data_IF_184023172459
#
_entry.id   IF_184023172459
#
_cell.length_a   1.000
_cell.length_b   1.000
_cell.length_c   1.000
_cell.angle_alpha   90.00
_cell.angle_beta   90.00
_cell.angle_gamma   90.00
#
_symmetry.space_group_name_H-M   'P 1'
#
loop_
_entity.id
_entity.type
_entity.pdbx_description
1 polymer ?
#
# COMPACT_ATOMS: atom_id res chain seq x y z
N UNK A 1 20.20 -13.88 -11.54
CA UNK A 1 20.19 -12.05 -12.10
C UNK A 1 18.60 -12.16 -12.27
N UNK A 2 18.19 -12.37 -11.03
CA UNK A 2 16.72 -12.50 -10.90
C UNK A 2 15.80 -11.55 -10.78
N UNK A 3 14.72 -11.11 -12.18
CA UNK A 3 14.12 -10.17 -12.15
C UNK A 3 12.81 -10.54 -11.16
N UNK A 4 13.14 -10.30 -9.67
CA UNK A 4 12.30 -10.28 -8.64
C UNK A 4 10.97 -9.96 -8.26
N UNK A 5 10.57 -8.69 -9.71
CA UNK A 5 9.34 -8.80 -9.75
C UNK A 5 9.04 -7.06 -10.55
N UNK A 6 7.94 -6.82 -11.06
CA UNK A 6 7.72 -5.56 -12.31
C UNK A 6 7.23 -4.65 -11.56
N UNK A 7 7.41 -3.39 -11.59
CA UNK A 7 6.56 -2.59 -11.44
C UNK A 7 5.46 -1.85 -12.39
N UNK A 8 4.45 -2.02 -11.99
CA UNK A 8 3.16 -1.88 -12.92
C UNK A 8 2.23 -0.50 -13.07
N UNK A 9 2.04 -0.14 -13.58
CA UNK A 9 1.13 1.14 -13.85
C UNK A 9 -0.12 1.30 -14.57
N UNK A 10 -0.61 1.42 -13.65
CA UNK A 10 -2.44 0.78 -14.84
C UNK A 10 -2.93 2.27 -14.51
N UNK A 11 -3.52 2.90 -16.11
CA UNK A 11 -4.11 4.21 -15.98
C UNK A 11 -5.57 3.82 -16.34
N UNK A 12 -6.59 4.22 -15.80
CA UNK A 12 -7.85 3.71 -15.96
C UNK A 12 -8.26 4.51 -16.91
N UNK A 13 -8.39 3.97 -18.30
CA UNK A 13 -9.00 4.90 -19.28
C UNK A 13 -10.46 5.03 -19.45
N UNK A 14 -11.27 4.31 -19.16
CA UNK A 14 -12.73 4.42 -19.42
C UNK A 14 -13.32 4.09 -17.85
N UNK A 15 -14.09 4.84 -17.17
CA UNK A 15 -14.52 4.58 -15.97
C UNK A 15 -16.49 5.21 -15.88
N UNK A 16 -17.29 4.39 -15.63
CA UNK A 16 -18.71 4.77 -15.95
C UNK A 16 -19.11 4.86 -14.21
N UNK A 17 -18.19 4.71 -13.12
CA UNK A 17 -18.91 4.79 -11.82
C UNK A 17 -18.43 6.16 -11.27
N UNK A 18 -16.98 6.05 -11.89
CA UNK A 18 -16.09 7.49 -10.68
C UNK A 18 -15.17 7.99 -11.43
N UNK A 19 -14.76 9.01 -11.67
CA UNK A 19 -13.92 9.98 -12.54
C UNK A 19 -12.94 8.66 -13.00
N UNK A 20 -13.04 9.20 -14.36
CA UNK A 20 -12.14 8.43 -15.26
C UNK A 20 -10.32 8.91 -15.30
N UNK A 21 -9.37 8.58 -15.71
CA UNK A 21 -7.68 8.78 -15.75
C UNK A 21 -7.09 8.66 -14.55
N UNK A 22 -7.54 8.31 -13.64
CA UNK A 22 -6.84 7.81 -12.55
C UNK A 22 -5.72 6.93 -12.61
N UNK A 23 -4.64 7.29 -12.04
CA UNK A 23 -3.59 6.18 -12.58
C UNK A 23 -2.87 5.73 -10.65
N UNK A 24 -3.14 4.17 -10.92
CA UNK A 24 -2.50 3.39 -9.65
C UNK A 24 -1.11 2.73 -10.22
N UNK A 25 -0.26 2.70 -9.46
CA UNK A 25 1.06 1.94 -9.28
C UNK A 25 1.20 0.58 -8.62
N UNK A 26 1.75 0.08 -8.99
CA UNK A 26 1.61 -1.38 -7.95
C UNK A 26 2.75 -2.38 -8.42
N UNK A 27 3.33 -3.13 -7.56
CA UNK A 27 4.21 -4.16 -7.45
C UNK A 27 3.74 -5.46 -7.39
N UNK A 28 4.12 -5.67 -8.87
CA UNK A 28 3.61 -7.19 -9.55
C UNK A 28 4.61 -8.48 -9.03
N UNK A 29 5.01 -9.30 -7.70
CA UNK A 29 6.40 -9.57 -7.63
C UNK A 29 6.64 -11.50 -8.68
N UNK A 30 6.91 -11.61 -9.25
CA UNK A 30 7.18 -13.35 -9.74
C UNK A 30 6.86 -14.11 -8.69
N UNK A 31 6.20 -15.06 -8.67
CA UNK A 31 5.51 -15.90 -7.20
C UNK A 31 4.83 -15.37 -6.22
N UNK A 32 4.53 -13.82 -6.20
CA UNK A 32 3.16 -13.92 -4.78
C UNK A 32 2.57 -12.82 -5.59
N UNK A 33 2.55 -12.65 -7.19
CA UNK A 33 1.09 -11.85 -7.79
C UNK A 33 1.51 -10.39 -6.97
N UNK A 34 0.89 -9.43 -7.11
CA UNK A 34 0.07 -8.14 -6.64
C UNK A 34 0.81 -7.73 -5.14
N UNK A 35 1.16 -7.09 -5.07
CA UNK A 35 2.20 -7.05 -3.58
C UNK A 35 0.71 -6.13 -2.80
N UNK A 36 0.04 -6.33 -2.28
CA UNK A 36 -1.00 -5.75 -1.21
C UNK A 36 -0.51 -4.67 -0.25
N UNK A 37 0.71 -5.54 0.85
CA UNK A 37 1.34 -4.67 1.63
C UNK A 37 1.99 -3.60 1.13
N UNK A 38 2.75 -3.75 -0.01
CA UNK A 38 3.39 -2.85 -0.77
C UNK A 38 2.58 -1.61 -0.87
N UNK A 39 1.36 -1.93 -1.73
CA UNK A 39 0.50 -0.97 -2.34
C UNK A 39 0.24 0.06 -0.96
N UNK A 40 -0.66 -1.19 0.26
CA UNK A 40 -0.99 -0.33 1.60
C UNK A 40 -0.11 -0.10 2.26
N UNK A 41 1.34 0.00 2.73
CA UNK A 41 2.45 0.91 2.92
C UNK A 41 2.73 2.50 1.70
N UNK A 42 2.37 2.09 0.67
CA UNK A 42 2.66 3.37 -0.04
C UNK A 42 1.58 4.34 -0.17
N UNK A 43 -0.02 3.97 -0.41
CA UNK A 43 -0.77 4.45 -0.12
C UNK A 43 -0.77 5.39 1.48
N UNK A 44 -0.25 4.33 2.88
CA UNK A 44 -0.21 4.90 4.40
C UNK A 44 0.81 6.04 4.34
N UNK A 45 1.62 6.00 3.43
CA UNK A 45 2.41 7.20 3.41
C UNK A 45 2.22 8.46 2.78
N UNK A 46 1.64 7.62 1.29
CA UNK A 46 0.21 8.92 0.64
C UNK A 46 -0.47 9.50 1.51
N UNK A 47 -1.16 9.04 2.24
CA UNK A 47 -1.95 9.56 3.67
C UNK A 47 -1.50 10.09 4.85
N UNK A 48 -0.38 10.25 4.78
CA UNK A 48 -0.03 10.33 6.07
C UNK A 48 -0.54 9.65 7.87
N UNK A 49 -0.78 8.40 7.11
CA UNK A 49 -0.87 7.57 8.60
C UNK A 49 -0.03 6.51 8.89
N UNK A 50 1.48 6.44 7.52
CA UNK A 50 1.87 5.65 8.01
C UNK A 50 3.48 6.99 8.12
N UNK A 51 4.21 6.96 9.44
CA UNK A 51 5.10 7.84 9.26
C UNK A 51 6.66 7.26 8.48
N UNK A 52 7.35 8.12 7.87
CA UNK A 52 8.49 7.66 7.46
C UNK A 52 9.64 8.11 8.26
N UNK A 53 10.40 7.66 9.31
CA UNK A 53 11.55 8.26 9.95
C UNK A 53 12.83 7.78 9.05
N UNK A 54 13.31 8.09 8.27
CA UNK A 54 14.50 7.80 6.99
C UNK A 54 13.75 6.52 6.74
N UNK A 55 14.79 5.79 6.89
CA UNK A 55 14.62 3.57 6.41
C UNK A 55 13.46 3.41 7.39
N UNK A 56 13.20 4.28 8.29
CA UNK A 56 11.85 3.44 9.56
C UNK A 56 10.72 3.40 8.91
N UNK A 57 9.50 2.97 9.24
CA UNK A 57 8.11 3.59 9.01
C UNK A 57 7.40 2.66 10.36
N UNK A 58 6.56 3.93 10.88
CA UNK A 58 6.08 3.60 11.61
C UNK A 58 4.53 3.69 11.54
N UNK A 59 3.82 3.62 12.49
CA UNK A 59 1.84 3.79 12.40
C UNK A 59 1.58 4.41 13.52
N UNK A 60 1.39 5.23 13.52
CA UNK A 60 1.26 5.70 15.19
C UNK A 60 2.42 5.38 16.17
N UNK A 61 2.79 4.73 17.03
CA UNK A 61 3.02 4.33 18.00
C UNK A 61 3.68 3.17 17.73
N UNK A 62 3.27 2.28 17.23
CA UNK A 62 3.85 1.39 16.18
C UNK A 62 4.81 0.74 15.32
N UNK A 63 5.95 0.55 16.06
CA UNK A 63 7.51 0.73 14.68
C UNK A 63 7.16 -0.68 13.80
N UNK A 64 6.47 -0.60 12.37
CA UNK A 64 6.14 -1.53 11.61
C UNK A 64 7.60 -2.19 11.08
N UNK A 65 8.38 -1.51 10.77
CA UNK A 65 10.10 -1.84 10.51
C UNK A 65 11.14 -1.11 10.37
N UNK A 66 12.22 -1.47 9.87
CA UNK A 66 13.45 -0.97 9.52
C UNK A 66 13.51 -1.03 7.86
N UNK A 67 12.80 -0.61 7.37
CA UNK A 67 12.32 -0.80 5.79
C UNK A 67 11.50 -0.84 5.18
N UNK A 68 11.27 -1.03 3.77
CA UNK A 68 9.56 -1.34 3.13
C UNK A 68 9.97 -2.52 3.22
N UNK A 69 10.87 -3.88 2.89
CA UNK A 69 10.80 -5.05 2.89
C UNK A 69 10.21 -5.72 4.20
N UNK A 70 11.12 -5.18 5.41
CA UNK A 70 10.62 -5.78 6.94
C UNK A 70 9.13 -5.51 7.27
N UNK A 71 8.93 -4.06 6.80
CA UNK A 71 7.23 -3.50 6.78
C UNK A 71 6.41 -4.12 5.87
N UNK A 72 6.66 -4.98 4.59
CA UNK A 72 5.55 -5.91 4.38
C UNK A 72 5.53 -7.17 5.24
N UNK A 73 7.05 -7.48 5.50
CA UNK A 73 6.61 -8.89 6.19
C UNK A 73 5.73 -8.94 7.27
N UNK A 74 5.92 -7.42 8.43
CA UNK A 74 4.70 -7.40 9.15
C UNK A 74 3.77 -7.18 9.00
N UNK A 75 3.19 -6.73 8.27
CA UNK A 75 2.27 -6.44 7.48
C UNK A 75 1.37 -7.94 7.01
N UNK A 76 2.02 -8.58 6.16
CA UNK A 76 1.57 -10.19 5.80
C UNK A 76 1.51 -11.14 7.43
N UNK A 77 2.22 -10.68 8.21
CA UNK A 77 2.17 -11.60 9.36
C UNK A 77 0.76 -11.31 10.25
N UNK A 78 1.25 -9.73 10.47
CA UNK A 78 -0.30 -9.09 11.23
C UNK A 78 -1.30 -8.39 10.50
N UNK A 79 -2.45 -9.46 9.85
CA UNK A 79 -3.54 -8.75 9.06
C UNK A 79 -3.98 -8.29 9.69
N UNK A 80 -4.35 -8.05 11.66
CA UNK A 80 -5.20 -7.39 12.36
C UNK A 80 -5.18 -5.42 12.06
N UNK A 81 -3.42 -5.30 12.34
CA UNK A 81 -2.90 -4.11 11.62
C UNK A 81 -2.94 -3.62 10.53
N UNK A 82 -2.56 -4.17 9.90
CA UNK A 82 -3.07 -3.85 8.25
C UNK A 82 -4.18 -3.78 7.99
N UNK A 83 -5.67 -4.45 8.29
CA UNK A 83 -6.82 -4.20 8.53
C UNK A 83 -7.14 -3.03 9.11
N UNK A 84 -6.71 -1.91 9.94
CA UNK A 84 -6.77 -1.02 10.72
C UNK A 84 -6.44 -0.10 9.63
N UNK A 85 -4.96 0.25 9.08
CA UNK A 85 -4.19 0.79 8.36
C UNK A 85 -5.28 1.19 6.90
N UNK A 86 -5.95 -0.10 6.63
CA UNK A 86 -6.61 -0.12 5.51
C UNK A 86 -8.43 0.88 5.50
N UNK A 87 -8.47 0.69 6.76
CA UNK A 87 -9.77 1.23 6.91
C UNK A 87 -9.16 2.97 7.10
N UNK A 88 -8.49 2.95 7.94
CA UNK A 88 -7.98 4.65 8.14
C UNK A 88 -7.85 5.11 6.48
N UNK A 89 -6.91 4.36 5.71
CA UNK A 89 -7.06 4.83 4.26
C UNK A 89 -7.86 4.71 3.63
N UNK A 90 -9.09 3.91 3.54
CA UNK A 90 -10.13 4.39 3.36
C UNK A 90 -11.05 5.11 3.55
N UNK A 91 -10.79 5.24 4.47
CA UNK A 91 -11.51 6.59 5.81
C UNK A 91 -11.49 8.29 4.93
N UNK A 92 -9.78 8.52 5.33
CA UNK A 92 -9.34 9.56 4.48
C UNK A 92 -9.73 9.50 3.23
N UNK A 93 -9.31 8.91 2.33
CA UNK A 93 -9.35 9.01 0.38
C UNK A 93 -10.97 9.28 0.56
N UNK A 94 -11.65 9.26 1.38
CA UNK A 94 -13.30 9.41 1.07
C UNK A 94 -14.02 8.29 -0.07
N UNK A 95 -13.16 7.30 0.08
CA UNK A 95 -14.17 6.16 -0.87
C UNK A 95 -15.31 5.77 0.23
N UNK A 96 -16.38 6.57 -0.48
CA UNK A 96 -17.57 5.91 0.23
C UNK A 96 -17.71 4.23 0.01
N UNK A 97 -17.57 4.08 1.24
CA UNK A 97 -17.71 2.69 1.62
C UNK A 97 -19.24 2.64 1.24
N UNK A 98 -19.11 2.14 -0.07
CA UNK A 98 -20.72 1.23 -0.47
C UNK A 98 -20.93 -0.02 -0.18
#
# INVERSE_FOLDING_TARGET
EDVVGNRVKVKIVKNKVAPPFKTAEFDIMYNEGISLAGDLLDAGVKYEIVKKSGNSLSYGETKLGAGRESAKAFLREDKKTADKIFKEIAEKAKLAVL
#
